data_IF_815540734164
#
_entry.id   IF_815540734164
#
_cell.length_a   1.000
_cell.length_b   1.000
_cell.length_c   1.000
_cell.angle_alpha   90.00
_cell.angle_beta   90.00
_cell.angle_gamma   90.00
#
_symmetry.space_group_name_H-M   'P 1'
#
loop_
_entity.id
_entity.type
_entity.pdbx_description
1 polymer ?
#
# COMPACT_ATOMS: atom_id res chain seq x y z
N UNK A 1 -10.26 -1.69 19.84
CA UNK A 1 -10.37 -1.54 19.85
C UNK A 1 -9.75 -1.82 20.13
N UNK A 2 -10.39 -1.73 19.79
CA UNK A 2 -9.85 -1.88 20.19
C UNK A 2 -9.95 -2.41 20.02
N UNK A 3 -9.94 -2.21 20.72
CA UNK A 3 -10.22 -2.72 20.20
C UNK A 3 -10.56 -2.78 20.16
N UNK A 4 -10.78 -3.20 20.06
CA UNK A 4 -10.93 -4.07 20.00
C UNK A 4 -11.39 -3.78 19.44
N UNK A 5 -11.34 -3.80 19.70
CA UNK A 5 -12.12 -4.42 18.63
C UNK A 5 -12.87 -4.38 18.28
N UNK A 6 -13.35 -4.29 18.46
CA UNK A 6 -13.65 -4.85 18.06
C UNK A 6 -14.46 -5.13 17.91
N UNK A 7 -14.94 -5.02 17.68
CA UNK A 7 -15.83 -5.65 16.67
C UNK A 7 -15.87 -5.49 15.79
N UNK A 8 -16.01 -5.90 16.48
CA UNK A 8 -16.26 -6.63 15.48
C UNK A 8 -17.28 -6.78 14.81
N UNK A 9 -17.41 -6.60 14.62
CA UNK A 9 -17.86 -6.31 13.89
C UNK A 9 -17.76 -6.27 13.01
N UNK A 10 -18.29 -6.54 12.71
CA UNK A 10 -17.44 -6.13 11.47
C UNK A 10 -17.63 -6.20 10.86
N UNK A 11 -17.99 -6.57 10.55
CA UNK A 11 -17.96 -6.50 9.54
C UNK A 11 -17.49 -7.09 8.85
N UNK A 12 -17.50 -6.44 8.28
CA UNK A 12 -17.08 -6.40 7.53
C UNK A 12 -16.58 -5.73 7.07
N UNK A 13 -16.73 -5.56 6.90
CA UNK A 13 -16.60 -4.91 6.49
C UNK A 13 -15.64 -4.68 6.49
N UNK A 14 -15.49 -4.82 7.23
CA UNK A 14 -14.32 -4.50 7.27
C UNK A 14 -13.76 -4.09 6.71
N UNK A 15 -13.70 -4.46 6.80
CA UNK A 15 -12.93 -4.95 6.66
C UNK A 15 -11.84 -3.97 6.84
N UNK A 16 -11.76 -4.30 6.53
CA UNK A 16 -10.87 -4.09 5.68
C UNK A 16 -10.14 -3.35 5.81
N UNK A 17 -10.13 -2.32 6.42
CA UNK A 17 -9.21 -1.50 6.29
C UNK A 17 -7.83 -1.66 7.59
N UNK A 18 -7.50 -2.56 6.98
CA UNK A 18 -6.30 -3.41 7.60
C UNK A 18 -4.66 -2.31 7.38
N UNK A 19 -4.51 -0.96 8.02
CA UNK A 19 -3.17 -0.70 8.06
C UNK A 19 -1.65 -1.31 8.03
N UNK A 20 -1.22 -1.23 6.85
CA UNK A 20 -0.05 -1.91 6.98
C UNK A 20 1.40 -1.32 6.89
N UNK A 21 2.17 -1.40 8.14
CA UNK A 21 3.10 -0.07 7.89
C UNK A 21 4.55 -1.51 8.10
N UNK A 22 5.40 -1.12 6.90
CA UNK A 22 6.96 -1.26 6.60
C UNK A 22 7.64 -0.35 6.94
N UNK A 23 8.09 -1.03 7.96
CA UNK A 23 9.48 0.50 8.96
C UNK A 23 10.36 0.29 7.99
N UNK A 24 11.19 -0.54 7.75
CA UNK A 24 12.16 -0.78 7.07
C UNK A 24 12.54 0.26 5.40
N UNK A 25 11.29 0.02 5.07
CA UNK A 25 10.84 0.88 3.62
C UNK A 25 10.83 2.29 4.06
N UNK A 26 9.83 2.54 5.29
CA UNK A 26 9.74 3.57 5.67
C UNK A 26 7.68 3.92 4.96
N UNK A 27 6.89 2.95 4.84
CA UNK A 27 5.63 3.24 3.56
C UNK A 27 4.78 2.48 4.79
N UNK A 28 3.51 3.37 4.84
CA UNK A 28 2.38 2.57 5.82
C UNK A 28 1.35 2.81 4.53
N UNK A 29 0.40 2.06 4.63
CA UNK A 29 -0.61 1.65 3.37
C UNK A 29 -1.69 1.23 3.85
N UNK A 30 -3.15 0.98 3.26
CA UNK A 30 -4.01 0.80 3.55
C UNK A 30 -4.96 0.21 1.93
N UNK A 31 -5.80 -1.00 2.21
CA UNK A 31 -6.33 -1.51 1.68
C UNK A 31 -7.56 -0.26 0.59
N UNK A 32 -7.95 -0.76 -0.52
CA UNK A 32 -8.56 0.41 -1.04
C UNK A 32 -10.04 -0.46 -0.76
N UNK A 33 -10.74 0.67 -0.06
CA UNK A 33 -12.54 0.60 0.17
C UNK A 33 -12.78 1.46 -0.38
N UNK A 34 -14.27 1.20 -0.60
CA UNK A 34 -15.16 2.41 -0.98
C UNK A 34 -15.20 4.21 0.16
N UNK A 35 -14.56 3.79 1.16
CA UNK A 35 -14.17 5.14 1.97
C UNK A 35 -12.95 5.37 1.84
N UNK A 36 -11.87 5.07 1.57
CA UNK A 36 -10.43 5.36 1.12
C UNK A 36 -10.38 5.83 -0.68
N UNK A 37 -11.02 4.91 -1.01
CA UNK A 37 -11.15 5.70 -2.77
C UNK A 37 -11.65 7.54 -2.88
N UNK A 38 -12.78 7.47 -2.10
CA UNK A 38 -13.72 8.60 -1.81
C UNK A 38 -12.97 9.78 -0.62
N UNK A 39 -11.99 9.12 0.20
CA UNK A 39 -11.21 9.77 1.27
C UNK A 39 -10.30 10.83 -0.34
N UNK A 40 -8.94 9.92 -0.71
CA UNK A 40 -8.82 10.05 -1.80
C UNK A 40 -8.82 10.63 -3.31
N UNK A 41 -10.04 11.14 -3.50
CA UNK A 41 -11.03 11.13 -4.63
C UNK A 41 -10.40 9.98 -5.89
N UNK A 42 -10.39 8.73 -5.77
CA UNK A 42 -9.75 7.62 -6.09
C UNK A 42 -10.95 7.41 -7.28
N UNK A 43 -10.06 6.62 -8.43
CA UNK A 43 -11.43 6.07 -9.22
C UNK A 43 -12.16 4.93 -8.77
N UNK A 44 -13.49 4.38 -8.73
CA UNK A 44 -13.84 3.60 -8.43
C UNK A 44 -13.59 1.96 -8.65
N UNK A 45 -12.88 2.35 -10.16
CA UNK A 45 -12.33 0.68 -10.12
C UNK A 45 -11.03 0.43 -10.67
N UNK A 46 -10.28 1.66 -9.51
CA UNK A 46 -8.78 1.69 -9.35
C UNK A 46 -8.92 0.51 -8.02
N UNK A 47 -7.59 -0.55 -7.97
CA UNK A 47 -7.57 -1.13 -7.27
C UNK A 47 -5.85 -1.31 -6.78
N UNK A 48 -5.96 -1.88 -5.35
CA UNK A 48 -4.55 -1.59 -4.84
C UNK A 48 -4.49 -1.33 -3.58
N UNK A 49 -3.41 -0.70 -3.13
CA UNK A 49 -3.61 -0.17 -2.17
C UNK A 49 -2.95 1.78 -1.91
N UNK A 50 -3.78 2.24 -1.04
CA UNK A 50 -3.40 3.87 -0.82
C UNK A 50 -2.49 4.29 0.24
N UNK A 51 -1.28 4.86 0.10
CA UNK A 51 -0.04 5.02 0.64
C UNK A 51 -1.22 6.28 1.59
N UNK A 52 -0.76 5.78 2.93
CA UNK A 52 -1.34 6.94 4.01
C UNK A 52 -0.36 7.59 4.80
N UNK A 53 1.23 6.68 4.62
CA UNK A 53 2.36 8.03 4.89
C UNK A 53 3.58 7.55 4.58
N UNK A 54 4.72 8.29 4.69
CA UNK A 54 5.87 8.22 3.87
C UNK A 54 6.70 8.59 4.77
N UNK A 55 7.66 8.08 5.48
CA UNK A 55 8.87 8.19 6.62
C UNK A 55 9.69 9.04 5.72
N UNK A 56 10.08 9.83 6.08
CA UNK A 56 11.20 11.13 5.67
C UNK A 56 12.23 10.44 5.54
N UNK A 57 13.29 10.26 4.50
CA UNK A 57 14.91 9.81 3.85
C UNK A 57 14.54 8.69 4.36
N UNK A 58 13.56 8.17 3.63
CA UNK A 58 13.47 6.08 3.54
C UNK A 58 13.50 6.12 2.09
N UNK A 59 13.35 5.18 2.07
CA UNK A 59 13.47 4.52 0.82
C UNK A 59 11.87 4.59 -0.33
N UNK A 60 11.21 4.78 0.47
CA UNK A 60 10.00 5.16 -0.25
C UNK A 60 10.07 6.63 -0.37
N UNK A 61 10.48 7.50 0.52
CA UNK A 61 10.46 8.56 0.00
C UNK A 61 11.29 9.38 -1.17
N UNK A 62 12.49 8.08 -1.21
CA UNK A 62 13.60 8.49 -2.29
C UNK A 62 13.07 8.15 -3.56
N UNK A 63 12.05 6.83 -3.47
CA UNK A 63 11.16 5.91 -4.54
C UNK A 63 10.18 7.28 -5.41
N UNK A 64 9.99 8.21 -4.80
CA UNK A 64 8.75 9.62 -4.97
C UNK A 64 7.70 9.13 -5.17
N UNK A 65 7.73 8.19 -3.91
CA UNK A 65 6.30 7.91 -2.86
C UNK A 65 5.68 8.78 -2.69
N UNK A 66 4.20 9.30 -2.66
CA UNK A 66 3.59 10.20 -1.96
C UNK A 66 2.44 9.70 -1.63
N UNK A 67 2.15 9.98 0.04
CA UNK A 67 0.69 9.79 0.34
C UNK A 67 -0.68 10.40 -0.48
N UNK A 68 -1.55 9.20 -0.66
CA UNK A 68 -2.54 9.22 -1.57
C UNK A 68 -2.01 8.99 -3.25
N UNK A 69 -0.81 8.35 -3.32
CA UNK A 69 -0.65 7.54 -4.04
C UNK A 69 -1.00 5.62 -3.90
N UNK A 70 -1.80 5.31 -5.31
CA UNK A 70 -2.12 3.72 -5.17
C UNK A 70 -1.13 2.82 -5.42
N UNK A 71 -0.70 2.18 -4.90
CA UNK A 71 0.60 1.00 -5.81
C UNK A 71 -0.88 -0.30 -6.21
N UNK A 72 -0.49 -0.23 -7.55
CA UNK A 72 -1.32 -1.38 -7.97
C UNK A 72 -0.76 -2.51 -8.73
N UNK A 73 0.17 -2.74 -8.33
CA UNK A 73 1.18 -3.78 -8.63
C UNK A 73 2.46 -3.64 -7.93
N UNK A 74 3.10 -5.08 -7.77
CA UNK A 74 4.50 -4.94 -7.13
C UNK A 74 5.14 -6.10 -7.46
N UNK A 75 6.24 -6.00 -8.40
CA UNK A 75 6.86 -6.74 -9.47
C UNK A 75 5.99 -7.97 -10.18
N UNK A 76 5.48 -6.55 -10.71
CA UNK A 76 3.80 -6.96 -11.59
C UNK A 76 3.30 -8.04 -11.54
N UNK A 77 3.01 -8.30 -10.23
CA UNK A 77 1.57 -8.82 -9.23
C UNK A 77 0.67 -7.80 -9.29
N UNK A 78 -0.59 -8.12 -9.18
CA UNK A 78 -1.82 -6.96 -9.05
C UNK A 78 -1.85 -6.85 -7.49
N UNK A 79 -1.74 -5.77 -6.67
CA UNK A 79 -2.47 -6.20 -5.51
C UNK A 79 -3.77 -5.97 -4.99
N UNK A 80 -4.11 -6.77 -4.21
CA UNK A 80 -5.95 -6.81 -4.12
C UNK A 80 -6.21 -5.88 -2.72
N UNK A 81 -5.08 -6.16 -2.08
CA UNK A 81 -5.63 -6.41 -0.46
C UNK A 81 -4.03 -5.46 -0.27
N UNK A 82 -3.90 -4.85 1.19
CA UNK A 82 -2.87 -4.52 2.31
C UNK A 82 -2.34 -5.62 2.47
N UNK A 83 -2.60 -6.93 3.19
CA UNK A 83 -2.02 -8.57 3.68
C UNK A 83 -1.25 -8.81 2.29
N UNK A 84 -2.08 -8.57 1.26
CA UNK A 84 -1.22 -8.88 0.15
C UNK A 84 -0.17 -8.45 -0.33
N UNK A 85 -0.16 -7.34 -0.68
CA UNK A 85 0.97 -6.00 -0.81
C UNK A 85 2.43 -6.74 0.45
N UNK A 86 1.65 -6.77 1.82
CA UNK A 86 2.51 -7.10 2.63
C UNK A 86 4.00 -8.32 2.26
N UNK A 87 2.28 -9.11 2.15
CA UNK A 87 3.24 -10.77 1.56
C UNK A 87 4.16 -10.75 0.77
N UNK A 88 4.07 -9.74 -0.23
CA UNK A 88 4.97 -9.24 -1.77
C UNK A 88 5.98 -8.90 -1.25
N UNK A 89 6.29 -7.84 -0.33
CA UNK A 89 7.32 -6.87 0.24
C UNK A 89 7.94 -8.25 1.04
N UNK A 90 7.74 -8.85 2.10
CA UNK A 90 8.48 -10.01 2.97
C UNK A 90 8.91 -10.65 2.13
N UNK A 91 7.96 -10.86 1.52
CA UNK A 91 8.72 -12.44 0.52
C UNK A 91 10.09 -12.33 -0.49
N UNK A 92 9.83 -10.60 -1.12
CA UNK A 92 10.93 -10.03 -1.56
C UNK A 92 12.03 -9.94 -0.89
N UNK A 93 11.74 -9.64 0.25
CA UNK A 93 12.96 -9.05 1.25
C UNK A 93 13.66 -10.87 2.03
N UNK A 94 12.68 -11.57 2.08
CA UNK A 94 13.49 -12.96 2.52
C UNK A 94 14.69 -13.99 1.54
N UNK A 95 14.15 -13.20 0.41
CA UNK A 95 14.79 -13.79 -1.29
C UNK A 95 16.24 -13.05 -1.14
N UNK A 96 16.17 -11.90 -0.59
CA UNK A 96 17.29 -10.94 -0.26
C UNK A 96 17.17 -9.67 -1.35
N UNK A 97 16.06 -9.99 -2.25
CA UNK A 97 15.83 -9.04 -3.42
C UNK A 97 15.98 -7.22 -2.83
N UNK A 98 16.99 -6.69 -3.67
CA UNK A 98 17.30 -5.53 -3.57
C UNK A 98 16.37 -4.33 -3.74
N UNK A 99 15.19 -4.21 -4.73
CA UNK A 99 14.78 -3.80 -4.78
C UNK A 99 13.08 -4.45 -5.93
N UNK A 100 11.97 -3.52 -5.67
CA UNK A 100 11.29 -4.00 -6.65
C UNK A 100 10.53 -3.24 -7.51
N UNK A 101 9.72 -3.50 -8.20
CA UNK A 101 9.01 -2.19 -9.66
C UNK A 101 7.79 -2.73 -9.09
N UNK A 102 7.28 -1.01 -9.31
CA UNK A 102 6.09 -0.58 -8.59
C UNK A 102 5.26 -0.23 -9.63
N UNK A 103 4.23 -0.15 -10.18
CA UNK A 103 3.16 0.42 -11.00
C UNK A 103 2.26 1.19 -9.54
N UNK A 104 2.16 2.04 -10.00
CA UNK A 104 1.93 3.48 -8.97
C UNK A 104 0.84 4.55 -9.79
N UNK A 105 -0.17 4.52 -9.06
CA UNK A 105 -1.29 5.61 -9.81
C UNK A 105 -1.21 6.53 -8.99
N UNK A 106 -0.48 8.31 -9.44
CA UNK A 106 -0.46 9.06 -8.74
C UNK A 106 -0.81 10.24 -9.76
N UNK A 107 -1.52 11.36 -9.30
CA UNK A 107 -1.91 12.58 -10.16
C UNK A 107 -2.79 12.36 -11.45
N UNK A 108 -3.36 11.59 -10.98
CA UNK A 108 -4.41 11.22 -12.53
C UNK A 108 -4.02 9.69 -13.51
N UNK A 109 -2.56 9.87 -13.37
CA UNK A 109 -1.62 8.91 -13.93
C UNK A 109 -1.55 7.88 -13.49
N UNK A 110 -0.82 6.35 -14.12
CA UNK A 110 -0.22 5.49 -13.69
C UNK A 110 1.26 5.28 -14.22
N UNK A 111 2.36 4.90 -13.26
CA UNK A 111 3.65 5.04 -13.95
C UNK A 111 4.43 4.09 -13.02
N UNK A 112 5.82 3.91 -13.05
CA UNK A 112 6.44 2.60 -12.60
C UNK A 112 7.50 3.49 -11.79
N UNK A 113 7.40 2.93 -10.81
CA UNK A 113 8.74 3.50 -9.77
C UNK A 113 9.58 1.80 -9.24
N UNK A 114 10.75 2.42 -9.43
CA UNK A 114 11.67 1.20 -8.45
C UNK A 114 11.70 1.78 -7.08
N UNK A 115 11.45 0.92 -5.91
CA UNK A 115 11.35 1.05 -4.75
C UNK A 115 12.61 -0.25 -4.23
N UNK A 116 13.38 0.89 -3.66
CA UNK A 116 14.30 -0.33 -2.73
C UNK A 116 14.27 -0.65 -1.62
N UNK A 117 14.37 -1.30 -1.09
CA UNK A 117 14.08 -2.45 0.28
C UNK A 117 15.07 -3.09 0.79
N UNK A 118 16.27 -2.65 0.45
CA UNK A 118 17.76 -3.36 1.13
C UNK A 118 18.45 -2.71 0.88
#
# INVERSE_FOLDING_TARGET
SEAAEPDPKTNDDDVKTNEVELDDIGLRFVGLTKDTRSQYNLPKNLKGVVITAVKRDSFASNAGLTVGSVISQISQINVKSADEAKKIFDDAAKKGTESVLLQVYQNDFSRFLILKIK
#
